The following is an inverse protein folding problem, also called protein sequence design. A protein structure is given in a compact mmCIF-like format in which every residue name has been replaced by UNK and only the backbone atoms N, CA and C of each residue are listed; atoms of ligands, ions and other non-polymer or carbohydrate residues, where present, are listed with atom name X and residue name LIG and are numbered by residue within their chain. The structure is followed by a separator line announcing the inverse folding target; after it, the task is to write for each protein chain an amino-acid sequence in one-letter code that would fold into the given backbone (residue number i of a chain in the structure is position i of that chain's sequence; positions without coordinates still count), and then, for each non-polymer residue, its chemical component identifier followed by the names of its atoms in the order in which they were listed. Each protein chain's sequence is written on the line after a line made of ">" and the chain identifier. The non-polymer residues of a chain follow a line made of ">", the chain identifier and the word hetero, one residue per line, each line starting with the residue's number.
data_IF_251957057726
#
_entry.id   IF_251957057726
#
_cell.length_a   1.000
_cell.length_b   1.000
_cell.length_c   1.000
_cell.angle_alpha   90.00
_cell.angle_beta   90.00
_cell.angle_gamma   90.00
#
_symmetry.space_group_name_H-M   'P 1'
#
loop_
_entity.id
_entity.type
_entity.pdbx_description
1 polymer ?
#
# COMPACT_ATOMS: atom_id res chain seq x y z
N UNK A 1 24.96 -1.58 18.64
CA UNK A 1 24.17 -0.23 18.14
C UNK A 1 24.65 1.66 19.24
N UNK A 2 24.98 1.87 18.75
CA UNK A 2 25.05 3.32 19.33
C UNK A 2 24.11 4.34 18.81
N UNK A 3 23.41 5.10 19.84
CA UNK A 3 22.83 6.08 20.04
C UNK A 3 23.29 7.27 18.45
N UNK A 4 24.82 7.55 18.68
CA UNK A 4 25.38 7.79 17.43
C UNK A 4 24.81 7.51 15.74
N UNK A 5 25.36 6.08 15.96
CA UNK A 5 24.90 5.67 14.72
C UNK A 5 23.53 5.51 14.37
N UNK A 6 22.27 5.57 15.47
CA UNK A 6 20.80 5.56 15.18
C UNK A 6 20.51 6.96 14.54
N UNK A 7 21.32 7.81 15.12
CA UNK A 7 21.56 9.31 14.34
C UNK A 7 21.76 9.52 12.98
N UNK A 8 22.61 9.30 12.64
CA UNK A 8 23.36 8.99 11.63
C UNK A 8 22.40 8.45 10.68
N UNK A 9 21.96 6.95 11.16
CA UNK A 9 20.62 6.45 9.82
C UNK A 9 19.82 6.90 9.61
N UNK A 10 18.83 7.91 10.65
CA UNK A 10 17.78 8.68 10.83
C UNK A 10 18.32 10.25 10.07
N UNK A 11 19.58 10.85 9.95
CA UNK A 11 19.82 11.65 9.09
C UNK A 11 20.12 11.33 7.43
N UNK A 12 20.57 10.26 7.33
CA UNK A 12 21.41 9.55 6.26
C UNK A 12 19.45 8.73 5.29
N UNK A 13 18.58 8.30 5.91
CA UNK A 13 17.72 7.39 5.43
C UNK A 13 16.93 8.49 4.25
N UNK A 14 16.23 8.19 3.58
CA UNK A 14 15.82 8.49 2.19
C UNK A 14 14.72 7.95 2.06
N UNK A 15 13.46 8.37 1.87
CA UNK A 15 12.19 7.89 1.52
C UNK A 15 11.60 7.10 0.34
N UNK A 16 12.83 8.00 -0.70
CA UNK A 16 12.88 7.29 -2.21
C UNK A 16 14.26 6.07 -2.10
N UNK A 17 14.98 6.08 -1.11
CA UNK A 17 15.73 4.30 -1.31
C UNK A 17 15.07 3.72 -0.26
N UNK A 18 14.80 2.74 -0.81
CA UNK A 18 14.31 1.75 0.11
C UNK A 18 15.51 1.05 1.06
N UNK A 19 16.45 0.49 0.88
CA UNK A 19 17.93 0.54 1.61
C UNK A 19 18.17 1.25 2.44
N UNK A 20 18.40 2.14 2.53
CA UNK A 20 18.62 3.36 3.44
C UNK A 20 17.19 2.98 4.57
N UNK A 21 15.96 3.03 4.33
CA UNK A 21 14.87 3.09 5.03
C UNK A 21 14.94 1.42 5.90
N UNK A 22 15.23 0.45 5.07
CA UNK A 22 15.16 -0.80 5.63
C UNK A 22 16.47 -0.89 6.65
N UNK A 23 17.39 -0.12 6.23
CA UNK A 23 18.38 0.06 7.45
C UNK A 23 18.45 0.74 8.53
N UNK A 24 17.22 2.11 8.19
CA UNK A 24 16.65 2.47 9.89
C UNK A 24 15.58 1.63 10.36
N UNK A 25 14.74 0.87 9.48
CA UNK A 25 13.75 0.33 10.26
C UNK A 25 14.74 -0.92 11.03
N UNK A 26 15.70 -1.88 10.46
CA UNK A 26 16.05 -3.22 11.33
C UNK A 26 17.32 -2.28 12.53
N UNK A 27 17.58 -1.05 12.61
CA UNK A 27 18.52 -0.18 13.69
C UNK A 27 17.52 -0.13 14.43
N UNK A 28 15.99 0.86 13.93
CA UNK A 28 15.21 1.28 15.12
C UNK A 28 14.34 -0.54 16.29
N UNK A 29 14.41 -1.49 15.33
CA UNK A 29 13.77 -2.99 15.86
C UNK A 29 14.76 -3.45 16.90
N UNK A 30 16.16 -2.96 16.68
CA UNK A 30 17.28 -3.77 17.45
C UNK A 30 17.07 -2.85 18.64
N UNK A 31 16.43 -1.82 18.76
CA UNK A 31 16.60 -1.07 19.71
C UNK A 31 14.98 -0.79 20.17
N UNK A 32 14.38 -2.01 20.47
CA UNK A 32 13.12 -2.31 20.77
C UNK A 32 12.07 -1.63 20.43
N UNK A 33 12.11 -1.03 19.51
CA UNK A 33 10.60 -0.05 18.86
C UNK A 33 9.96 -1.55 18.06
N UNK A 34 8.38 -1.01 18.43
CA UNK A 34 7.89 -1.66 17.44
C UNK A 34 7.05 -1.49 16.30
N UNK A 35 6.61 -1.82 15.16
CA UNK A 35 6.09 -1.91 14.00
C UNK A 35 5.25 -0.44 13.81
N UNK A 36 4.30 0.03 14.85
CA UNK A 36 3.92 1.46 15.04
C UNK A 36 4.99 2.59 14.87
N UNK A 37 5.91 2.31 15.98
CA UNK A 37 7.22 3.16 16.35
C UNK A 37 7.93 3.35 14.86
N UNK A 38 8.57 2.12 14.52
CA UNK A 38 9.35 1.99 13.47
C UNK A 38 8.59 2.82 12.30
N UNK A 39 7.66 2.57 12.13
CA UNK A 39 7.00 3.27 11.06
C UNK A 39 6.92 4.69 10.90
N UNK A 40 6.26 5.31 12.45
CA UNK A 40 6.48 6.78 12.78
C UNK A 40 7.68 7.35 12.94
N UNK A 41 9.06 6.73 13.38
CA UNK A 41 10.00 7.30 13.33
C UNK A 41 10.50 7.52 11.87
N UNK A 42 10.31 6.44 10.72
CA UNK A 42 10.79 6.45 9.19
C UNK A 42 10.05 7.79 8.72
N UNK A 43 8.81 7.80 8.86
CA UNK A 43 7.73 8.84 7.92
C UNK A 43 7.83 10.17 8.95
N UNK A 44 8.13 9.88 10.04
CA UNK A 44 7.46 11.68 10.85
C UNK A 44 6.75 11.44 11.64
N UNK A 45 5.12 10.02 11.31
CA UNK A 45 4.01 10.66 11.98
C UNK A 45 3.45 9.05 11.80
N UNK A 46 2.55 8.49 12.62
CA UNK A 46 2.19 7.55 12.75
C UNK A 46 0.85 7.59 11.59
N UNK A 47 0.91 6.06 11.35
CA UNK A 47 -0.04 5.84 10.23
C UNK A 47 -1.19 5.18 10.98
N UNK A 48 -2.74 5.09 10.38
CA UNK A 48 -3.86 4.81 10.65
C UNK A 48 -3.99 2.60 10.66
N UNK A 49 -4.46 2.87 11.86
CA UNK A 49 -4.62 1.18 12.20
C UNK A 49 -5.08 0.48 10.57
N UNK A 50 -6.08 0.91 10.02
CA UNK A 50 -5.82 0.38 8.93
C UNK A 50 -4.63 -0.17 7.86
N UNK A 51 -3.70 0.69 8.14
CA UNK A 51 -2.75 0.16 7.22
C UNK A 51 -1.88 -1.21 8.41
N UNK A 52 -1.91 -0.89 9.48
CA UNK A 52 -1.64 -2.32 10.42
C UNK A 52 -2.07 -3.38 10.13
N UNK A 53 -3.65 -2.99 10.03
CA UNK A 53 -4.23 -4.90 9.76
C UNK A 53 -3.81 -5.32 8.16
N UNK A 54 -3.40 -4.82 7.56
CA UNK A 54 -2.94 -5.02 6.64
C UNK A 54 -2.12 -5.59 6.38
N UNK A 55 -0.80 -4.79 7.38
CA UNK A 55 0.21 -5.26 7.01
C UNK A 55 0.79 -6.32 7.88
N UNK A 56 -0.11 -6.98 9.23
CA UNK A 56 0.12 -7.97 9.76
C UNK A 56 -0.38 -9.12 9.22
N UNK A 57 -1.57 -8.89 7.59
CA UNK A 57 -2.38 -9.79 7.00
C UNK A 57 -0.83 -10.31 5.95
N UNK A 58 -0.05 -9.78 5.63
CA UNK A 58 0.96 -9.91 4.67
C UNK A 58 0.49 -9.20 3.34
N UNK A 59 0.47 -7.89 3.26
CA UNK A 59 -0.34 -7.66 1.36
C UNK A 59 0.37 -8.04 0.64
N UNK A 60 1.36 -8.74 0.36
CA UNK A 60 2.45 -9.59 -0.86
C UNK A 60 2.07 -10.97 -1.29
N UNK A 61 0.70 -11.73 -0.02
CA UNK A 61 0.48 -12.41 -0.04
C UNK A 61 -1.12 -13.12 0.14
N UNK A 62 -1.95 -11.87 -0.48
CA UNK A 62 -3.57 -11.81 -0.30
C UNK A 62 -3.91 -12.16 -1.40
N UNK A 63 -3.25 -11.97 -2.65
CA UNK A 63 -3.83 -12.21 -3.64
C UNK A 63 -4.61 -11.32 -4.28
N UNK A 64 -4.41 -10.02 -3.97
CA UNK A 64 -5.81 -8.73 -4.16
C UNK A 64 -5.01 -7.95 -5.70
N UNK A 65 -5.75 -7.76 -6.41
CA UNK A 65 -5.81 -7.21 -7.35
C UNK A 65 -5.64 -6.05 -7.39
N UNK A 66 -4.29 -6.02 -6.64
CA UNK A 66 -3.56 -4.33 -6.48
C UNK A 66 -1.91 -4.42 -6.67
N UNK A 67 -0.89 -4.22 -6.84
CA UNK A 67 0.46 -4.21 -6.84
C UNK A 67 0.94 -3.48 -5.22
N UNK A 68 1.82 -4.11 -4.65
CA UNK A 68 1.98 -3.28 -3.42
C UNK A 68 3.69 -2.87 -3.77
N UNK A 69 3.88 -1.76 -3.05
CA UNK A 69 5.81 -1.26 -3.09
C UNK A 69 6.16 -2.27 -2.20
N UNK A 70 7.43 -2.67 -1.74
CA UNK A 70 8.28 -2.64 -0.88
C UNK A 70 8.11 -1.74 0.37
N UNK A 71 8.19 -0.14 0.07
CA UNK A 71 7.44 0.66 1.29
C UNK A 71 6.11 0.97 1.25
N UNK A 72 4.91 1.28 2.18
CA UNK A 72 5.88 1.77 3.65
C UNK A 72 5.86 -0.13 4.16
N UNK A 73 5.21 -1.05 3.67
CA UNK A 73 4.72 -2.39 3.97
C UNK A 73 6.03 -3.26 4.61
N UNK A 74 7.05 -2.92 4.02
CA UNK A 74 8.16 -4.35 4.45
C UNK A 74 9.10 -3.37 5.76
N UNK A 75 8.16 -2.35 6.28
CA UNK A 75 9.21 -1.74 7.44
C UNK A 75 8.26 -1.86 8.49
N UNK A 76 6.99 -2.97 8.27
CA UNK A 76 6.40 -3.10 9.81
C UNK A 76 6.63 -4.50 9.96
N UNK A 77 7.78 -5.32 9.20
CA UNK A 77 8.24 -6.88 9.31
C UNK A 77 9.33 -6.78 10.00
N UNK A 78 9.55 -7.48 11.41
CA UNK A 78 10.75 -7.22 12.25
C UNK A 78 11.88 -8.26 11.94
N UNK A 79 12.93 -8.09 12.15
CA UNK A 79 14.04 -8.85 11.24
C UNK A 79 13.99 -10.44 11.52
N UNK A 80 13.47 -11.07 13.04
CA UNK A 80 12.82 -12.20 13.41
C UNK A 80 11.96 -12.68 12.68
N UNK A 81 11.41 -12.31 11.68
CA UNK A 81 9.89 -12.54 11.04
C UNK A 81 10.59 -12.04 9.81
N UNK A 82 11.64 -12.15 9.30
CA UNK A 82 12.07 -12.07 7.92
C UNK A 82 12.18 -10.96 6.85
N UNK A 83 11.81 -9.60 7.77
CA UNK A 83 12.38 -8.02 7.51
C UNK A 83 12.93 -6.97 8.19
N UNK A 84 12.84 -6.25 7.23
CA UNK A 84 12.84 -5.65 5.74
C UNK A 84 13.92 -6.82 4.91
N UNK A 85 13.43 -7.08 3.78
CA UNK A 85 14.81 -7.45 3.11
C UNK A 85 15.68 -6.82 2.47
N UNK A 86 16.53 -7.24 2.11
CA UNK A 86 18.00 -6.41 1.78
C UNK A 86 17.20 -6.85 -0.12
N UNK A 87 16.41 -6.84 -0.36
CA UNK A 87 15.82 -6.98 -1.93
C UNK A 87 15.56 -5.70 -2.61
N UNK A 88 15.93 -5.33 -3.91
CA UNK A 88 15.18 -3.90 -4.51
C UNK A 88 13.78 -4.10 -4.61
N UNK A 89 13.27 -2.72 -4.40
CA UNK A 89 11.61 -2.36 -4.80
C UNK A 89 11.35 -2.71 -6.25
N UNK A 90 10.54 -3.79 -6.76
CA UNK A 90 10.05 -3.83 -7.80
C UNK A 90 9.05 -2.56 -8.68
N UNK A 91 8.86 -2.03 -7.90
CA UNK A 91 8.26 -0.53 -7.83
C UNK A 91 9.07 0.33 -7.64
N UNK A 92 10.06 0.37 -7.49
CA UNK A 92 11.03 1.61 -7.25
C UNK A 92 11.69 2.88 -7.89
N UNK A 93 11.18 2.76 -9.25
CA UNK A 93 11.28 3.65 -10.34
C UNK A 93 9.68 4.67 -9.96
N UNK A 94 8.60 4.03 -10.19
CA UNK A 94 7.39 4.77 -9.83
C UNK A 94 7.33 5.53 -8.73
N UNK A 95 7.81 4.57 -7.39
CA UNK A 95 8.39 5.64 -5.81
C UNK A 95 9.24 6.81 -6.16
N UNK A 96 10.04 6.81 -6.88
CA UNK A 96 11.50 7.83 -6.98
C UNK A 96 10.50 8.94 -7.90
N UNK A 97 9.66 8.43 -8.77
CA UNK A 97 9.28 10.02 -9.55
C UNK A 97 8.19 10.17 -8.57
N UNK A 98 7.11 9.45 -7.73
CA UNK A 98 6.06 10.17 -7.28
C UNK A 98 6.81 10.53 -6.06
N UNK A 99 8.01 10.07 -5.67
CA UNK A 99 8.49 11.29 -4.65
C UNK A 99 9.51 12.23 -5.08
N UNK A 100 9.80 12.87 -6.13
CA UNK A 100 10.55 13.53 -6.82
C UNK A 100 9.78 15.05 -7.55
N UNK A 101 8.00 13.98 -7.60
CA UNK A 101 6.65 15.00 -7.85
C UNK A 101 6.13 15.57 -6.56
N UNK A 102 5.99 14.85 -5.31
CA UNK A 102 5.80 14.84 -4.46
C UNK A 102 5.72 14.41 -2.98
N UNK A 103 6.83 14.89 -2.47
CA UNK A 103 7.87 14.32 -1.34
C UNK A 103 6.81 13.82 -0.23
N UNK A 104 5.45 14.51 -0.30
CA UNK A 104 4.63 14.33 0.65
C UNK A 104 3.86 13.05 0.46
N UNK A 105 3.63 12.61 -0.56
CA UNK A 105 2.76 11.34 -0.76
C UNK A 105 3.86 9.92 -0.53
N UNK A 106 3.00 9.00 0.24
CA UNK A 106 3.77 7.84 0.55
C UNK A 106 2.95 6.48 0.12
N UNK A 107 3.22 5.89 -1.63
CA UNK A 107 2.62 4.80 -2.29
C UNK A 107 1.83 4.05 -1.12
N UNK A 108 0.71 3.41 -1.43
CA UNK A 108 0.47 2.20 -1.05
C UNK A 108 -0.05 1.03 -1.25
N UNK A 109 -0.46 1.22 -2.98
CA UNK A 109 -0.76 0.22 -3.95
C UNK A 109 -1.04 0.50 -5.17
N UNK A 110 -0.90 -0.08 -6.48
CA UNK A 110 -1.33 0.38 -7.13
C UNK A 110 -2.13 -0.62 -8.04
N UNK A 111 -3.52 0.27 -8.62
CA UNK A 111 -5.02 -0.84 -8.86
C UNK A 111 -4.67 -1.05 -10.17
N UNK A 112 -4.83 -2.46 -10.43
CA UNK A 112 -4.69 -3.10 -11.73
C UNK A 112 -5.71 -2.91 -12.66
N UNK A 113 -5.71 -3.36 -13.81
CA UNK A 113 -6.85 -2.86 -14.84
C UNK A 113 -7.04 -1.38 -15.43
N UNK A 114 -6.32 -0.63 -15.95
CA UNK A 114 -6.55 0.74 -16.61
C UNK A 114 -8.06 1.23 -16.58
N UNK A 115 -8.69 0.13 -16.77
CA UNK A 115 -10.16 0.20 -16.98
C UNK A 115 -11.10 0.36 -15.97
N UNK A 116 -10.73 0.46 -14.89
CA UNK A 116 -11.25 0.62 -14.06
C UNK A 116 -10.93 1.94 -13.26
N UNK A 117 -11.76 2.85 -11.87
CA UNK A 117 -11.62 4.02 -11.51
C UNK A 117 -10.43 3.89 -10.83
N UNK A 118 -9.92 3.07 -10.26
CA UNK A 118 -8.86 2.92 -9.27
C UNK A 118 -7.49 2.31 -9.92
N UNK A 119 -7.97 1.22 -11.42
CA UNK A 119 -7.48 0.94 -12.13
C UNK A 119 -6.06 1.80 -12.90
N UNK A 120 -4.86 1.91 -12.75
CA UNK A 120 -3.45 1.81 -13.14
C UNK A 120 -3.17 3.39 -12.20
N UNK A 121 -3.62 3.49 -11.26
CA UNK A 121 -3.23 4.24 -10.19
C UNK A 121 -2.38 4.24 -9.38
N UNK A 122 -1.64 4.68 -8.59
CA UNK A 122 -0.56 4.62 -7.19
C UNK A 122 -1.74 5.67 -6.23
N UNK A 123 -1.99 4.69 -5.49
CA UNK A 123 -2.84 5.14 -4.30
C UNK A 123 -1.90 5.26 -2.94
N UNK A 124 -1.92 6.71 -2.47
CA UNK A 124 -1.26 7.01 -1.67
C UNK A 124 -1.91 7.78 -0.51
N UNK A 125 -1.32 7.68 1.12
CA UNK A 125 -1.52 8.78 2.15
C UNK A 125 -0.28 9.97 1.57
N UNK A 126 -1.36 10.94 1.94
CA UNK A 126 -0.53 12.12 1.99
C UNK A 126 0.17 12.54 3.84
N UNK A 127 1.21 12.86 3.95
CA UNK A 127 2.24 13.02 5.48
C UNK A 127 1.48 14.19 5.78
N UNK A 128 1.40 14.92 5.35
CA UNK A 128 0.47 16.19 5.36
C UNK A 128 -1.17 16.22 6.48
N UNK A 129 -1.75 15.60 5.60
CA UNK A 129 -3.03 14.51 6.12
C UNK A 129 -2.89 13.96 7.31
N UNK A 130 -1.98 13.14 7.22
CA UNK A 130 -1.37 12.02 8.36
C UNK A 130 -1.28 12.66 9.46
N UNK A 131 -0.62 13.85 9.90
CA UNK A 131 -0.10 14.50 10.37
C UNK A 131 -1.67 15.59 11.15
N UNK A 132 -2.66 16.04 10.45
CA UNK A 132 -3.50 16.50 10.75
C UNK A 132 -4.73 15.38 11.05
N UNK A 133 -3.98 14.24 11.49
CA UNK A 133 -5.20 12.89 11.69
C UNK A 133 -6.42 13.19 10.72
N UNK A 134 -5.89 12.65 9.26
CA UNK A 134 -6.78 12.47 8.16
C UNK A 134 -5.96 11.73 7.62
N UNK A 135 -6.68 10.18 7.23
CA UNK A 135 -6.10 9.14 6.66
C UNK A 135 -6.73 9.15 5.11
N UNK A 136 -6.87 10.19 4.82
CA UNK A 136 -7.59 9.92 3.53
C UNK A 136 -6.38 9.93 2.24
N UNK A 137 -6.62 9.06 1.52
CA UNK A 137 -6.22 8.76 0.43
C UNK A 137 -6.43 9.16 -0.80
N UNK A 138 -5.21 9.12 -1.43
CA UNK A 138 -5.44 10.17 -2.72
C UNK A 138 -4.76 9.10 -3.72
N UNK A 139 -4.95 9.58 -5.22
CA UNK A 139 -4.71 8.72 -6.35
C UNK A 139 -3.95 9.51 -7.12
N UNK A 140 -2.87 8.97 -8.21
CA UNK A 140 -2.20 9.56 -9.30
C UNK A 140 -1.76 8.63 -10.15
N UNK A 141 -1.99 8.82 -11.56
CA UNK A 141 -1.69 8.15 -12.53
C UNK A 141 -0.33 7.31 -12.75
N UNK A 142 -0.23 6.05 -12.58
CA UNK A 142 0.95 5.41 -12.29
C UNK A 142 3.00 5.67 -13.11
N UNK A 143 2.24 6.66 -14.23
CA UNK A 143 3.56 7.17 -15.05
C UNK A 143 3.73 8.37 -14.38
N UNK A 144 3.27 8.70 -13.44
CA UNK A 144 3.41 10.07 -12.63
C UNK A 144 3.72 11.42 -13.65
N UNK A 145 3.89 11.54 -14.66
CA UNK A 145 4.03 12.72 -15.50
C UNK A 145 3.28 14.13 -15.20
N UNK A 146 4.14 15.00 -15.25
CA UNK A 146 3.97 16.80 -14.66
C UNK A 146 2.27 16.89 -14.78
N UNK A 147 1.63 16.73 -15.67
CA UNK A 147 0.36 16.77 -15.52
C UNK A 147 -0.93 15.86 -15.03
N UNK A 148 -0.56 14.58 -14.82
CA UNK A 148 -1.10 13.72 -13.84
C UNK A 148 -1.52 14.88 -12.16
N UNK A 149 -3.15 14.77 -12.22
CA UNK A 149 -2.95 15.44 -11.27
C UNK A 149 -3.07 14.46 -9.61
N UNK A 150 -3.31 15.15 -8.87
CA UNK A 150 -3.07 13.94 -7.94
C UNK A 150 -4.68 14.57 -7.45
N UNK A 151 -5.47 13.31 -6.86
CA UNK A 151 -6.91 13.57 -6.84
C UNK A 151 -7.37 12.69 -5.44
N UNK A 152 -8.39 13.21 -4.79
CA UNK A 152 -9.01 12.67 -3.39
C UNK A 152 -9.98 11.23 -3.89
N UNK A 153 -9.33 10.03 -3.51
CA UNK A 153 -9.74 8.76 -3.67
C UNK A 153 -10.81 8.17 -2.79
N UNK A 154 -10.64 8.68 -1.59
CA UNK A 154 -11.35 8.24 -0.91
C UNK A 154 -10.43 8.26 0.91
N UNK A 155 -11.87 8.30 1.80
CA UNK A 155 -11.46 8.30 3.36
C UNK A 155 -10.92 7.48 4.08
N UNK A 156 -10.91 6.24 3.73
CA UNK A 156 -10.19 4.88 3.76
C UNK A 156 -9.03 4.00 2.95
N UNK A 157 -8.18 3.62 3.21
CA UNK A 157 -7.57 2.48 2.62
C UNK A 157 -8.32 1.50 2.23
N UNK A 158 -8.98 0.74 3.52
CA UNK A 158 -9.39 -0.26 3.05
C UNK A 158 -10.98 0.27 2.18
N UNK A 159 -11.21 0.81 2.65
CA UNK A 159 -12.64 1.56 1.22
C UNK A 159 -12.30 1.66 0.26
N UNK A 160 -11.24 1.99 0.08
CA UNK A 160 -10.65 1.95 -1.60
C UNK A 160 -10.57 0.92 -2.32
N UNK A 161 -9.63 0.09 -1.45
CA UNK A 161 -9.18 -0.85 -1.45
C UNK A 161 -10.69 -2.32 -1.99
N UNK A 162 -11.62 -1.97 -1.16
CA UNK A 162 -12.95 -2.77 -1.37
C UNK A 162 -13.62 -2.58 -2.49
N UNK A 163 -13.68 -0.75 -2.81
CA UNK A 163 -14.52 -0.64 -4.10
C UNK A 163 -13.99 -0.82 -5.56
N UNK A 164 -12.40 -0.92 -5.10
CA UNK A 164 -11.95 -1.46 -6.39
C UNK A 164 -11.94 -3.08 -6.68
N UNK A 165 -12.03 -3.70 -5.76
CA UNK A 165 -12.24 -5.16 -5.83
C UNK A 165 -14.05 -5.30 -6.38
N UNK A 166 -14.19 -4.32 -5.96
CA UNK A 166 -16.27 -4.91 -6.03
C UNK A 166 -16.36 -4.31 -7.72
N UNK A 167 -15.58 -2.79 -8.11
CA UNK A 167 -15.25 -2.72 -9.42
C UNK A 167 -15.00 -3.38 -10.29
N UNK A 168 -13.90 -4.50 -9.89
CA UNK A 168 -13.22 -5.75 -10.84
C UNK A 168 -13.84 -6.59 -10.49
N UNK A 169 -15.25 -7.16 -10.02
CA UNK A 169 -15.43 -8.63 -9.84
C UNK A 169 -16.78 -8.31 -10.80
N UNK A 170 -17.68 -7.13 -10.78
CA UNK A 170 -18.27 -6.12 -11.67
C UNK A 170 -17.73 -6.08 -13.30
N UNK A 171 -16.97 -5.82 -13.46
CA UNK A 171 -16.07 -5.91 -14.66
C UNK A 171 -15.72 -7.48 -15.36
N UNK A 172 -15.44 -8.27 -14.42
CA UNK A 172 -15.15 -9.56 -15.07
C UNK A 172 -16.69 -10.25 -14.81
N UNK A 173 -17.45 -10.58 -14.52
CA UNK A 173 -18.76 -10.85 -14.64
C UNK A 173 -19.26 -10.45 -15.79
N UNK A 174 -19.19 -8.87 -15.96
CA UNK A 174 -19.58 -8.64 -17.37
C UNK A 174 -18.72 -9.29 -18.35
N UNK A 175 -17.71 -9.25 -18.42
CA UNK A 175 -16.62 -9.83 -19.40
C UNK A 175 -16.81 -11.18 -19.84
N UNK A 176 -17.47 -12.09 -18.67
CA UNK A 176 -17.87 -13.47 -18.74
C UNK A 176 -18.92 -13.23 -19.46
N UNK A 177 -19.95 -12.62 -19.86
CA UNK A 177 -21.32 -12.64 -20.00
C UNK A 177 -21.06 -12.13 -21.66
N UNK A 178 -19.91 -11.69 -22.44
CA UNK A 178 -19.24 -10.77 -23.82
C UNK A 178 -19.96 -12.19 -24.55
N UNK A 179 -20.38 -12.04 -25.52
CA UNK A 179 -20.46 -12.96 -26.55
C UNK A 179 -18.87 -13.35 -27.50
N UNK A 180 -18.17 -12.40 -27.42
CA UNK A 180 -17.08 -12.05 -28.32
C UNK A 180 -16.55 -12.50 -27.60
N UNK A 181 -15.94 -12.72 -26.24
CA UNK A 181 -14.70 -12.99 -25.30
C UNK A 181 -15.48 -14.51 -25.18
N UNK A 182 -16.18 -15.07 -24.64
CA UNK A 182 -16.42 -16.28 -24.47
C UNK A 182 -16.10 -17.18 -25.51
N UNK A 183 -16.28 -17.09 -26.78
CA UNK A 183 -15.34 -17.63 -27.84
C UNK A 183 -14.06 -17.84 -27.78
N UNK A 184 -13.18 -16.71 -27.26
CA UNK A 184 -12.09 -16.59 -27.58
C UNK A 184 -10.72 -16.72 -26.46
N UNK A 185 -11.26 -16.64 -25.08
CA UNK A 185 -10.92 -17.06 -23.66
C UNK A 185 -11.91 -16.70 -22.88
N UNK A 186 -12.65 -17.34 -22.19
CA UNK A 186 -13.42 -17.38 -21.10
C UNK A 186 -13.25 -16.89 -20.04
N UNK A 187 -13.21 -16.03 -19.68
CA UNK A 187 -12.59 -15.92 -17.95
C UNK A 187 -13.38 -17.44 -17.25
N UNK A 188 -12.83 -17.46 -16.29
CA UNK A 188 -13.23 -18.69 -15.70
C UNK A 188 -14.14 -18.89 -14.67
N UNK A 189 -15.02 -19.52 -14.15
CA UNK A 189 -15.98 -18.83 -13.12
C UNK A 189 -15.64 -19.54 -11.81
N UNK A 190 -14.62 -20.15 -12.00
CA UNK A 190 -13.60 -20.60 -10.73
C UNK A 190 -13.02 -19.14 -9.71
N UNK A 191 -11.89 -18.50 -11.07
CA UNK A 191 -11.48 -17.28 -11.00
C UNK A 191 -12.02 -16.13 -10.64
N UNK A 192 -13.77 -15.64 -10.93
CA UNK A 192 -14.70 -15.16 -10.79
C UNK A 192 -14.99 -14.95 -9.33
N UNK A 193 -15.13 -16.30 -8.65
CA UNK A 193 -15.26 -16.77 -7.70
C UNK A 193 -14.44 -16.50 -6.52
N UNK A 194 -13.16 -16.93 -6.79
CA UNK A 194 -11.90 -16.62 -5.89
C UNK A 194 -11.71 -15.24 -5.61
N UNK A 195 -12.22 -14.11 -6.53
CA UNK A 195 -11.82 -12.69 -6.97
C UNK A 195 -13.17 -12.51 -5.68
N UNK A 196 -14.11 -13.21 -6.36
CA UNK A 196 -15.46 -12.30 -5.04
C UNK A 196 -14.95 -12.63 -3.37
N UNK A 197 -14.38 -13.24 -3.23
CA UNK A 197 -13.75 -14.03 -1.78
C UNK A 197 -13.49 -13.31 -1.23
N UNK A 198 -12.48 -12.57 -1.76
CA UNK A 198 -11.36 -10.98 -1.47
C UNK A 198 -12.65 -10.00 -1.21
N UNK A 199 -13.22 -9.43 -1.40
CA UNK A 199 -14.10 -8.29 -1.18
C UNK A 199 -14.81 -8.77 0.37
N UNK A 200 -15.77 -9.75 1.29
CA UNK A 200 -15.92 -9.89 2.29
C UNK A 200 -14.51 -10.25 3.18
N UNK A 201 -13.45 -10.62 2.62
CA UNK A 201 -12.06 -10.77 3.45
C UNK A 201 -11.84 -9.32 4.07
N UNK A 202 -11.70 -7.96 2.33
CA UNK A 202 -11.29 -6.58 3.09
C UNK A 202 -12.24 -5.87 4.06
N UNK A 203 -13.68 -6.37 3.99
CA UNK A 203 -14.65 -5.78 4.70
C UNK A 203 -14.42 -6.44 6.43
N UNK A 204 -13.43 -7.42 6.43
CA UNK A 204 -13.33 -8.21 7.68
C UNK A 204 -11.91 -7.21 8.06
N UNK A 205 -11.24 -6.96 7.50
CA UNK A 205 -9.98 -5.86 8.12
C UNK A 205 -10.36 -4.64 8.02
N UNK A 206 -11.71 -4.15 7.29
CA UNK A 206 -11.99 -2.82 8.04
C UNK A 206 -12.92 -2.59 9.47
N UNK A 207 -13.73 -4.13 9.87
CA UNK A 207 -13.90 -4.30 11.38
C UNK A 207 -12.80 -4.17 11.88
N UNK A 208 -12.10 -5.15 11.58
CA UNK A 208 -10.49 -5.33 12.89
C UNK A 208 -10.04 -3.97 12.83
N UNK A 209 -9.90 -3.01 12.14
CA UNK A 209 -9.12 -1.63 11.91
C UNK A 209 -10.26 -0.68 12.70
N UNK A 210 -11.31 -1.20 12.33
CA UNK A 210 -12.36 0.09 13.77
C UNK A 210 -12.53 -0.29 14.87
N UNK A 211 -12.30 -1.91 15.14
CA UNK A 211 -11.80 -2.58 16.49
C UNK A 211 -10.92 -1.74 17.46
N UNK A 212 -9.55 -1.77 16.93
CA UNK A 212 -8.03 -1.59 17.36
C UNK A 212 -7.88 -0.18 17.34
N UNK A 213 -8.54 0.55 16.18
CA UNK A 213 -8.57 2.08 16.26
C UNK A 213 -9.61 3.53 17.17
N UNK A 214 -10.47 2.20 17.87
CA UNK A 214 -11.71 3.13 18.46
C UNK A 214 -11.00 2.98 20.00
N UNK A 215 -9.98 2.13 20.37
CA UNK A 215 -9.37 1.97 21.99
C UNK A 215 -8.23 3.58 22.33
#
# INVERSE_FOLDING_TARGET
>A
MTEDALRRLRAESSRDDYASMASLARALYAHGLGPHEVVRECYGVGFPEEFFVLADAGPHSLDLMVDFPLLPWRLTVPPDRGGPPERPDPMADITRKLFARDPDLVPLFVGVNVNLEHGGRVHCYSLAELRAGRMTVFGIWKDVEPHNEVERCGDSLLAVLREHHTQYVDWLESESWDPANVRTDPVDEETVTEIRELVPMIEGFQRLAASRGGS
#
